data_IF_686449974201
#
_entry.id   IF_686449974201
#
_cell.length_a   1.000
_cell.length_b   1.000
_cell.length_c   1.000
_cell.angle_alpha   90.00
_cell.angle_beta   90.00
_cell.angle_gamma   90.00
#
_symmetry.space_group_name_H-M   'P 1'
#
loop_
_entity.id
_entity.type
_entity.pdbx_description
1 polymer ?
#
# COMPACT_ATOMS: atom_id res chain seq x y z
N UNK A 1 4.67 5.58 -22.27
CA UNK A 1 5.30 4.22 -21.76
C UNK A 1 4.42 3.62 -20.60
N UNK A 2 4.19 2.58 -20.80
CA UNK A 2 3.55 2.24 -20.07
C UNK A 2 3.50 2.25 -18.15
N UNK A 3 2.63 2.68 -17.40
CA UNK A 3 2.89 2.29 -16.16
C UNK A 3 2.85 1.36 -15.59
N UNK A 4 4.01 0.62 -15.53
CA UNK A 4 3.99 -0.90 -14.79
C UNK A 4 3.39 -0.74 -13.40
N UNK A 5 2.08 -1.04 -13.23
CA UNK A 5 2.13 -1.55 -11.81
C UNK A 5 2.57 -2.97 -11.55
N UNK A 6 3.18 -2.65 -10.35
CA UNK A 6 3.66 -4.33 -9.71
C UNK A 6 2.89 -5.26 -9.00
N UNK A 7 2.75 -6.42 -8.76
CA UNK A 7 1.70 -6.91 -7.30
C UNK A 7 2.49 -7.06 -6.03
N UNK A 8 2.05 -6.39 -5.15
CA UNK A 8 2.69 -6.31 -3.95
C UNK A 8 1.44 -6.38 -3.10
N UNK A 9 2.39 -6.44 -1.71
CA UNK A 9 1.44 -6.09 -0.44
C UNK A 9 2.35 -4.89 0.14
N UNK A 10 1.51 -4.37 1.49
CA UNK A 10 1.58 -3.26 2.11
C UNK A 10 0.71 -3.47 3.11
N UNK A 11 1.33 -2.70 3.95
CA UNK A 11 0.93 -2.77 5.72
C UNK A 11 0.28 -0.98 5.48
N UNK A 12 -0.87 -0.88 5.86
CA UNK A 12 -1.20 0.35 6.48
C UNK A 12 -0.52 1.00 7.85
N UNK A 13 0.31 2.32 7.63
CA UNK A 13 0.77 2.57 8.51
C UNK A 13 1.13 4.56 8.56
N UNK A 14 0.64 4.80 9.16
CA UNK A 14 0.39 6.52 9.11
C UNK A 14 1.90 7.47 9.92
N UNK A 15 2.46 7.57 8.65
CA UNK A 15 3.47 8.32 8.52
C UNK A 15 3.60 10.29 8.77
N UNK A 16 2.87 10.34 8.14
CA UNK A 16 2.83 11.98 7.87
C UNK A 16 0.69 12.32 7.89
N UNK A 17 0.92 13.93 8.73
CA UNK A 17 -0.38 14.46 8.74
C UNK A 17 -1.40 14.29 7.44
N UNK A 18 -0.52 14.35 6.63
CA UNK A 18 -1.37 14.23 4.90
C UNK A 18 -1.67 12.35 4.59
N UNK A 19 -1.04 11.17 5.13
CA UNK A 19 -1.04 9.94 5.61
C UNK A 19 -2.52 9.86 6.32
N UNK A 20 -2.35 10.72 7.21
CA UNK A 20 -3.74 10.21 8.55
C UNK A 20 -4.89 10.62 7.72
N UNK A 21 -5.04 11.81 7.26
CA UNK A 21 -6.51 12.31 6.20
C UNK A 21 -6.50 11.63 5.24
N UNK A 22 -5.71 11.04 4.68
CA UNK A 22 -6.26 9.78 3.85
C UNK A 22 -6.94 8.50 3.94
N UNK A 23 -5.79 8.42 4.97
CA UNK A 23 -6.38 6.78 5.86
C UNK A 23 -8.05 7.45 5.98
N UNK A 24 -8.37 8.52 7.00
CA UNK A 24 -9.70 8.92 7.86
C UNK A 24 -10.59 8.46 6.29
N UNK A 25 -10.47 8.93 4.94
CA UNK A 25 -11.61 8.80 4.17
C UNK A 25 -11.63 7.59 3.54
N UNK A 26 -10.82 6.56 4.19
CA UNK A 26 -11.14 4.72 3.52
C UNK A 26 -11.97 4.45 5.21
N UNK A 27 -13.47 4.31 5.12
CA UNK A 27 -13.90 4.01 6.24
C UNK A 27 -13.94 2.41 6.57
N UNK A 28 -13.32 2.66 7.61
CA UNK A 28 -12.75 1.28 8.21
C UNK A 28 -12.02 0.44 8.22
N UNK A 29 -10.79 1.03 7.41
CA UNK A 29 -9.68 0.72 7.22
C UNK A 29 -9.07 1.03 8.61
N UNK A 30 -7.56 0.18 9.00
CA UNK A 30 -7.12 0.60 10.19
C UNK A 30 -5.71 0.18 10.21
N UNK A 31 -4.40 1.14 10.79
CA UNK A 31 -3.21 1.08 10.94
C UNK A 31 -2.91 -0.59 11.22
N UNK A 32 -1.84 -0.85 10.68
CA UNK A 32 -1.31 -2.65 10.98
C UNK A 32 -2.15 -3.42 9.87
N UNK A 33 -3.49 -2.79 8.93
CA UNK A 33 -3.80 -4.01 8.32
C UNK A 33 -2.85 -4.32 7.09
N UNK A 34 -2.83 -5.70 6.80
CA UNK A 34 -1.86 -6.15 5.77
C UNK A 34 -2.69 -5.98 4.95
N UNK A 35 -2.62 -5.98 3.53
CA UNK A 35 -3.44 -5.47 2.26
C UNK A 35 -2.69 -5.93 0.93
N UNK A 36 -3.15 -6.79 -0.13
CA UNK A 36 -2.87 -6.86 -1.44
C UNK A 36 -3.26 -6.22 -2.59
N UNK A 37 -2.24 -5.91 -3.25
CA UNK A 37 -2.69 -4.78 -4.45
C UNK A 37 -1.59 -4.82 -5.24
N UNK A 38 -1.28 -3.48 -6.05
CA UNK A 38 -0.91 -2.86 -7.29
C UNK A 38 0.57 -1.67 -6.60
N UNK A 39 1.24 -1.85 -6.72
CA UNK A 39 2.30 -0.63 -6.08
C UNK A 39 2.78 -0.10 -8.16
N UNK A 40 2.65 1.13 -7.81
CA UNK A 40 2.78 2.08 -9.07
C UNK A 40 4.49 2.65 -8.83
N UNK A 41 5.27 2.62 -9.00
CA UNK A 41 6.71 3.11 -8.38
C UNK A 41 6.59 4.73 -9.08
N UNK A 42 6.63 5.14 -9.97
CA UNK A 42 6.05 6.29 -10.32
C UNK A 42 5.72 7.75 -9.27
N UNK A 43 4.25 7.34 -8.97
CA UNK A 43 4.12 7.64 -8.18
C UNK A 43 4.05 7.46 -6.83
N UNK A 44 4.23 6.33 -6.58
CA UNK A 44 4.10 5.92 -5.15
C UNK A 44 2.72 5.38 -5.04
N UNK A 45 1.57 5.48 -5.43
CA UNK A 45 0.24 4.26 -5.38
C UNK A 45 0.81 3.15 -4.69
N UNK A 46 -0.40 2.72 -4.27
CA UNK A 46 -0.90 1.66 -3.80
C UNK A 46 -2.28 1.38 -4.23
N UNK A 47 -2.42 0.76 -5.62
CA UNK A 47 -3.92 0.46 -5.46
C UNK A 47 -4.42 -1.10 -5.07
N UNK A 48 -5.69 -0.84 -4.58
CA UNK A 48 -6.11 -2.02 -3.65
C UNK A 48 -7.70 -2.29 -3.84
N UNK A 49 -7.97 -3.34 -3.35
CA UNK A 49 -9.70 -3.40 -3.63
C UNK A 49 -10.03 -3.27 -1.68
N UNK A 50 -11.03 -2.81 -1.19
CA UNK A 50 -11.40 -2.88 0.39
C UNK A 50 -13.05 -2.71 0.06
N UNK A 51 -13.06 -3.96 0.87
CA UNK A 51 -14.64 -3.76 1.19
C UNK A 51 -15.42 -3.18 -0.07
N UNK A 52 -15.12 -4.11 -0.90
CA UNK A 52 -15.61 -3.84 -2.35
C UNK A 52 -15.21 -2.73 -3.05
N UNK A 53 -14.76 -2.06 -2.42
CA UNK A 53 -14.40 -0.16 -3.60
C UNK A 53 -13.18 -0.22 -3.52
N UNK A 54 -12.59 0.19 -4.86
CA UNK A 54 -11.31 0.30 -5.11
C UNK A 54 -10.98 1.73 -3.84
N UNK A 55 -9.66 1.29 -3.56
CA UNK A 55 -8.80 2.37 -2.63
C UNK A 55 -7.10 2.62 -2.94
N UNK A 56 -6.78 3.39 -2.81
CA UNK A 56 -5.11 3.34 -2.75
C UNK A 56 -4.69 4.08 -1.47
N UNK A 57 -3.32 3.83 -0.77
CA UNK A 57 -2.96 4.02 -0.36
C UNK A 57 -1.38 5.02 -1.04
N UNK A 58 -0.99 5.74 -0.44
CA UNK A 58 0.25 6.52 -0.75
C UNK A 58 1.69 5.82 0.27
N UNK A 59 2.41 5.02 -1.05
CA UNK A 59 3.60 4.45 0.04
C UNK A 59 4.15 5.71 0.28
N UNK A 60 5.09 5.38 2.26
CA UNK A 60 5.40 6.35 2.28
C UNK A 60 4.56 7.89 3.01
N UNK A 61 3.15 7.86 3.54
CA UNK A 61 2.26 8.87 4.15
C UNK A 61 1.83 7.83 4.55
N UNK A 62 1.11 6.54 3.98
CA UNK A 62 -0.25 5.90 5.10
C UNK A 62 -0.13 4.77 4.68
N UNK A 63 1.15 3.92 4.01
CA UNK A 63 1.39 2.84 4.10
C UNK A 63 2.58 2.79 3.60
N UNK A 64 3.25 1.04 3.92
CA UNK A 64 4.71 0.81 3.66
C UNK A 64 4.59 -0.34 2.44
N UNK A 65 5.51 -0.64 2.08
CA UNK A 65 5.31 -1.76 1.01
C UNK A 65 6.02 -3.05 2.06
N UNK A 66 5.32 -4.12 1.82
CA UNK A 66 6.08 -5.44 2.69
C UNK A 66 6.87 -6.31 1.56
N UNK A 67 7.89 -6.30 2.04
CA UNK A 67 9.03 -7.38 1.20
C UNK A 67 8.75 -8.50 0.91
N UNK A 68 8.37 -9.17 0.09
CA UNK A 68 8.04 -10.50 0.40
C UNK A 68 9.50 -10.92 0.70
N UNK A 69 9.85 -11.93 1.57
CA UNK A 69 10.84 -12.28 2.12
C UNK A 69 11.33 -13.70 1.13
N UNK A 70 11.33 -13.70 -0.27
CA UNK A 70 11.85 -14.28 -1.38
C UNK A 70 12.86 -14.02 -1.89
N UNK A 71 13.83 -13.51 -1.11
CA UNK A 71 15.06 -13.40 -1.22
C UNK A 71 15.68 -13.70 0.51
N UNK A 72 15.58 -15.64 0.30
CA UNK A 72 16.45 -16.46 1.36
C UNK A 72 16.41 -17.53 1.09
N UNK A 73 17.20 -17.68 -0.20
CA UNK A 73 17.51 -19.59 -0.29
C UNK A 73 18.62 -19.00 -1.28
N UNK A 74 19.87 -19.02 -1.22
CA UNK A 74 20.48 -20.50 -1.18
C UNK A 74 21.73 -20.17 -0.48
N UNK A 75 22.07 -20.77 0.93
CA UNK A 75 23.41 -21.04 1.74
C UNK A 75 24.43 -21.22 1.14
#
# INVERSE_FOLDING_TARGET
MANKTIKAKAVVKVLTDFGYWCLAEIRGLKEGTILEGRFNPKNKAFDFSYNGQDAMLWIGQNGELIEDETTNTIQ
#
